data_IF_057182565120
#
_entry.id   IF_057182565120
#
_cell.length_a   1.000
_cell.length_b   1.000
_cell.length_c   1.000
_cell.angle_alpha   90.00
_cell.angle_beta   90.00
_cell.angle_gamma   90.00
#
_symmetry.space_group_name_H-M   'P 1'
#
loop_
_entity.id
_entity.type
_entity.pdbx_description
1 polymer ?
#
# COMPACT_ATOMS: atom_id res chain seq x y z
N UNK A 1 -30.59 -4.59 -2.12
CA UNK A 1 -29.73 -2.87 -2.15
C UNK A 1 -28.20 -3.73 -2.11
N UNK A 2 -27.68 -4.05 -3.33
CA UNK A 2 -26.49 -4.49 -2.97
C UNK A 2 -25.09 -3.60 -2.31
N UNK A 3 -25.02 -4.08 -1.34
CA UNK A 3 -23.43 -3.54 -0.41
C UNK A 3 -22.64 -2.70 -1.48
N UNK A 4 -22.18 -1.74 -1.65
CA UNK A 4 -21.36 -0.88 -2.80
C UNK A 4 -20.30 -1.48 -2.80
N UNK A 5 -19.67 -2.20 -1.36
CA UNK A 5 -18.48 -2.76 -0.73
C UNK A 5 -18.40 -4.06 0.06
N UNK A 6 -17.95 -4.94 -0.31
CA UNK A 6 -17.78 -6.06 0.99
C UNK A 6 -17.08 -5.64 2.00
N UNK A 7 -17.31 -6.52 3.01
CA UNK A 7 -17.00 -6.31 4.16
C UNK A 7 -15.14 -6.21 4.69
N UNK A 8 -14.63 -6.87 3.51
CA UNK A 8 -12.92 -6.75 3.66
C UNK A 8 -12.57 -5.49 3.09
N UNK A 9 -13.14 -5.21 1.81
CA UNK A 9 -13.20 -3.52 1.44
C UNK A 9 -13.17 -2.26 2.64
N UNK A 10 -13.73 -2.42 3.52
CA UNK A 10 -13.43 -1.80 5.07
C UNK A 10 -12.38 -1.52 5.42
N UNK A 11 -11.64 -2.92 5.44
CA UNK A 11 -10.23 -3.14 6.06
C UNK A 11 -9.69 -2.11 5.57
N UNK A 12 -8.86 -2.38 4.12
CA UNK A 12 -8.72 -1.23 3.54
C UNK A 12 -9.06 -0.25 3.22
N UNK A 13 -10.40 0.88 3.22
CA UNK A 13 -10.86 2.07 3.41
C UNK A 13 -9.75 2.52 5.44
N UNK A 14 -9.78 1.23 6.07
CA UNK A 14 -9.08 1.98 7.37
C UNK A 14 -7.81 2.12 7.34
N UNK A 15 -7.19 0.80 6.07
CA UNK A 15 -5.70 1.80 5.94
C UNK A 15 -5.39 3.34 5.32
N UNK A 16 -6.53 2.98 4.27
CA UNK A 16 -6.10 4.54 3.72
C UNK A 16 -6.25 5.65 4.46
N UNK A 17 -7.68 5.95 5.31
CA UNK A 17 -8.01 6.76 6.46
C UNK A 17 -6.03 7.10 7.02
N UNK A 18 -5.35 5.83 7.81
CA UNK A 18 -4.54 5.74 8.36
C UNK A 18 -3.20 6.45 7.61
N UNK A 19 -3.03 6.05 6.58
CA UNK A 19 -2.01 6.43 5.33
C UNK A 19 -2.57 8.14 5.14
N UNK A 20 -3.42 8.45 5.07
CA UNK A 20 -4.02 10.10 5.52
C UNK A 20 -3.99 10.74 6.49
N UNK A 21 -3.89 10.24 7.29
CA UNK A 21 -3.04 10.60 8.45
C UNK A 21 -2.49 10.84 8.56
N UNK A 22 -1.23 9.52 8.27
CA UNK A 22 0.17 9.86 8.06
C UNK A 22 0.73 10.85 7.60
N UNK A 23 0.26 10.78 6.26
CA UNK A 23 0.66 12.07 4.64
C UNK A 23 0.48 13.40 5.42
N UNK A 24 -0.72 13.58 5.88
CA UNK A 24 -0.79 15.05 6.78
C UNK A 24 0.35 15.28 7.94
N UNK A 25 0.32 14.29 8.74
CA UNK A 25 1.66 14.78 9.45
C UNK A 25 2.67 14.72 9.44
N UNK A 26 3.11 14.11 8.47
CA UNK A 26 4.62 14.15 7.31
C UNK A 26 4.75 15.02 7.05
N UNK A 27 3.71 15.79 6.09
CA UNK A 27 3.83 16.74 5.38
C UNK A 27 3.83 18.10 6.34
N UNK A 28 2.72 18.04 7.28
CA UNK A 28 2.65 19.05 8.60
C UNK A 28 3.91 19.40 9.28
N UNK A 29 4.90 18.15 9.35
CA UNK A 29 6.18 18.27 10.28
C UNK A 29 7.08 18.99 9.23
N UNK A 30 7.12 19.25 7.99
CA UNK A 30 8.09 19.99 7.33
C UNK A 30 7.58 21.44 7.34
N UNK A 31 6.70 21.74 7.35
CA UNK A 31 6.24 23.33 7.69
C UNK A 31 6.48 23.30 8.90
N UNK A 32 6.10 22.89 10.43
CA UNK A 32 6.13 22.70 11.68
C UNK A 32 6.68 21.95 12.36
N UNK A 33 7.76 21.73 12.30
CA UNK A 33 8.61 20.65 13.10
C UNK A 33 8.19 20.75 14.56
N UNK A 34 7.72 21.51 15.48
CA UNK A 34 7.14 21.76 16.92
C UNK A 34 6.07 21.69 17.28
N UNK A 35 5.18 21.02 16.40
CA UNK A 35 3.93 20.99 16.13
C UNK A 35 3.30 19.65 15.96
N UNK A 36 4.48 18.85 14.72
CA UNK A 36 3.64 17.74 14.14
C UNK A 36 5.11 16.46 14.76
N UNK A 37 4.60 15.74 15.88
CA UNK A 37 5.41 14.93 16.02
C UNK A 37 5.98 13.77 14.95
N UNK A 38 6.99 13.36 14.52
CA UNK A 38 7.11 12.51 13.53
C UNK A 38 7.10 11.15 14.33
N UNK A 39 6.98 11.24 15.68
CA UNK A 39 6.79 9.58 15.93
C UNK A 39 5.49 9.04 15.75
N UNK A 40 4.24 10.03 15.98
CA UNK A 40 3.29 9.62 15.78
C UNK A 40 2.75 9.67 14.49
N UNK A 41 3.34 9.88 12.97
CA UNK A 41 3.32 9.65 12.04
C UNK A 41 3.72 8.53 11.90
N UNK A 42 4.82 7.86 12.23
CA UNK A 42 5.87 6.68 12.50
C UNK A 42 4.49 5.41 12.65
N UNK A 43 3.94 5.79 14.01
CA UNK A 43 2.52 5.22 14.46
C UNK A 43 1.69 4.33 13.33
N UNK A 44 0.90 5.97 12.73
CA UNK A 44 -0.07 5.46 11.68
C UNK A 44 0.27 4.87 10.18
N UNK A 45 1.79 4.94 10.13
CA UNK A 45 2.03 4.47 9.05
C UNK A 45 2.09 2.74 9.02
N UNK A 46 2.93 2.62 10.62
CA UNK A 46 3.41 1.22 10.68
C UNK A 46 1.77 0.36 11.13
N UNK A 47 1.17 1.59 11.48
CA UNK A 47 -0.45 0.25 11.99
C UNK A 47 -1.22 0.55 10.58
N UNK A 48 -1.16 1.03 9.97
CA UNK A 48 -2.02 1.24 8.37
C UNK A 48 -1.41 0.25 7.73
N UNK A 49 0.07 -0.09 7.17
CA UNK A 49 0.95 -1.03 6.68
C UNK A 49 0.58 -2.58 7.19
N UNK A 50 0.24 -2.62 8.51
CA UNK A 50 -0.17 -4.15 9.33
C UNK A 50 -1.44 -4.33 8.84
N UNK A 51 -2.86 -2.93 8.54
CA UNK A 51 -3.77 -3.52 8.65
C UNK A 51 -3.85 -3.24 7.18
N UNK A 52 -3.28 -3.26 6.21
CA UNK A 52 -3.16 -3.57 4.78
C UNK A 52 -2.55 -4.89 4.04
N UNK A 53 -1.43 -5.02 5.35
CA UNK A 53 -0.72 -6.62 5.11
C UNK A 53 -2.27 -7.73 5.53
N UNK A 54 -2.55 -7.18 6.64
CA UNK A 54 -3.82 -8.37 7.23
C UNK A 54 -4.86 -8.27 5.91
N UNK A 55 -5.48 -7.06 5.44
CA UNK A 55 -6.58 -7.02 4.16
C UNK A 55 -6.09 -8.01 2.92
N UNK A 56 -4.50 -8.06 2.56
CA UNK A 56 -4.35 -9.04 1.47
C UNK A 56 -4.02 -10.49 1.78
N UNK A 57 -3.75 -10.81 3.22
CA UNK A 57 -3.36 -11.91 3.73
C UNK A 57 -4.86 -12.59 3.83
N UNK A 58 -5.87 -11.52 4.10
CA UNK A 58 -7.73 -12.54 4.50
C UNK A 58 -8.00 -12.30 2.48
N UNK A 59 -7.52 -11.58 1.79
CA UNK A 59 -8.19 -11.68 0.83
C UNK A 59 -7.52 -12.66 -0.19
N UNK A 60 -6.45 -13.02 -0.09
CA UNK A 60 -5.37 -14.29 -0.53
C UNK A 60 -5.94 -15.66 -0.11
N UNK A 61 -6.21 -16.00 1.83
CA UNK A 61 -6.95 -16.88 1.87
C UNK A 61 -8.46 -17.11 1.33
N UNK A 62 -9.44 -16.16 0.65
CA UNK A 62 -10.63 -16.26 0.28
C UNK A 62 -10.42 -17.03 -1.02
N UNK A 63 -9.49 -16.85 -2.33
CA UNK A 63 -9.47 -17.04 -3.54
C UNK A 63 -8.71 -17.91 -3.87
N UNK A 64 -7.58 -18.49 -2.49
CA UNK A 64 -6.67 -19.37 -2.61
C UNK A 64 -5.81 -19.13 -3.40
N UNK A 65 -5.16 -17.88 -4.00
CA UNK A 65 -4.66 -17.22 -4.90
C UNK A 65 -3.57 -15.79 -4.05
N UNK A 66 -2.72 -15.58 -4.74
CA UNK A 66 -1.77 -14.68 -4.35
C UNK A 66 -3.02 -13.57 -4.71
N UNK A 67 -3.34 -12.02 -4.23
CA UNK A 67 -4.05 -10.68 -4.07
C UNK A 67 -3.15 -10.44 -5.92
N UNK A 68 -3.20 -10.78 -6.62
CA UNK A 68 -3.24 -10.01 -8.03
C UNK A 68 -3.51 -10.51 -9.09
N UNK A 69 -4.94 -11.14 -9.06
CA UNK A 69 -5.54 -12.10 -10.03
C UNK A 69 -6.45 -10.88 -10.61
N UNK A 70 -7.42 -9.45 -10.16
CA UNK A 70 -7.54 -8.55 -10.80
C UNK A 70 -6.93 -6.97 -10.93
N UNK A 71 -7.05 -6.22 -11.60
CA UNK A 71 -6.49 -4.90 -11.36
C UNK A 71 -6.84 -4.18 -10.00
N UNK A 72 -8.12 -3.98 -9.38
CA UNK A 72 -7.62 -4.01 -7.75
C UNK A 72 -6.85 -4.53 -7.06
N UNK A 73 -7.04 -5.78 -7.06
CA UNK A 73 -5.79 -6.66 -5.82
C UNK A 73 -4.39 -6.09 -6.65
N UNK A 74 -3.98 -6.50 -7.29
CA UNK A 74 -2.43 -6.34 -8.05
C UNK A 74 -1.97 -4.52 -7.72
N UNK A 75 -3.15 -3.57 -7.83
CA UNK A 75 -2.95 -2.46 -7.26
C UNK A 75 -2.51 -2.23 -5.93
N UNK A 76 -3.60 -2.46 -5.09
CA UNK A 76 -3.46 -2.91 -3.55
C UNK A 76 -1.65 -3.17 -3.17
N UNK A 77 -1.64 -4.84 -4.13
CA UNK A 77 -0.59 -5.42 -3.73
C UNK A 77 0.87 -4.56 -3.59
N UNK A 78 1.20 -3.86 -4.86
CA UNK A 78 1.61 -2.76 -5.61
C UNK A 78 1.81 -1.70 -4.65
N UNK A 79 1.06 -1.46 -4.03
CA UNK A 79 0.96 0.18 -3.01
C UNK A 79 1.58 -0.38 -1.98
N UNK A 80 1.57 -1.75 -1.19
CA UNK A 80 1.64 -2.10 0.09
C UNK A 80 2.67 -2.16 -0.13
N UNK A 81 3.26 -3.17 -1.11
CA UNK A 81 4.93 -2.96 -1.39
C UNK A 81 5.57 -1.80 -1.61
N UNK A 82 5.38 -0.85 -1.97
CA UNK A 82 5.77 0.84 -2.01
C UNK A 82 5.84 1.59 -0.66
N UNK A 83 4.96 1.29 0.06
CA UNK A 83 4.75 1.52 1.49
C UNK A 83 5.99 1.06 2.70
N UNK A 84 5.88 -0.11 2.38
CA UNK A 84 6.66 -1.32 2.72
C UNK A 84 7.79 -0.91 2.64
N UNK A 85 8.70 -0.80 1.49
CA UNK A 85 9.95 -0.57 0.94
C UNK A 85 10.21 0.97 1.35
N UNK A 86 9.65 1.89 2.00
CA UNK A 86 9.71 2.85 2.28
C UNK A 86 9.42 3.32 3.31
N UNK A 87 9.30 2.18 4.34
CA UNK A 87 8.83 1.83 5.67
C UNK A 87 10.26 1.23 5.88
N UNK A 88 11.00 0.63 5.62
CA UNK A 88 12.18 -0.18 5.22
C UNK A 88 13.49 0.58 5.44
N UNK A 89 13.33 1.74 4.53
CA UNK A 89 14.37 2.86 4.07
C UNK A 89 14.22 3.58 4.97
N UNK A 90 13.68 4.06 5.78
CA UNK A 90 13.29 5.16 6.75
C UNK A 90 14.08 4.44 7.92
N UNK A 91 13.77 3.40 8.63
CA UNK A 91 14.31 2.66 9.59
C UNK A 91 15.56 2.25 9.12
N UNK A 92 15.75 1.67 8.15
CA UNK A 92 17.37 1.09 7.92
C UNK A 92 18.32 1.97 7.74
N UNK A 93 17.70 2.95 6.83
CA UNK A 93 19.19 4.15 6.86
C UNK A 93 18.72 5.60 7.29
N UNK A 94 17.47 5.65 8.08
CA UNK A 94 17.26 6.69 8.52
C UNK A 94 17.02 7.87 7.48
N UNK A 95 16.26 7.44 6.34
CA UNK A 95 15.76 8.65 5.78
C UNK A 95 14.40 8.87 5.92
N UNK A 96 14.30 9.95 7.14
CA UNK A 96 13.00 10.72 6.89
C UNK A 96 12.56 11.65 6.66
N UNK A 97 13.02 12.22 5.47
CA UNK A 97 12.81 12.53 4.21
C UNK A 97 11.81 12.15 3.19
N UNK A 98 12.11 10.83 3.36
CA UNK A 98 11.27 9.63 2.36
C UNK A 98 10.38 9.88 2.31
N UNK A 99 9.42 9.48 3.55
CA UNK A 99 7.98 9.38 3.82
C UNK A 99 7.19 10.73 2.99
N UNK A 100 7.47 11.68 3.61
CA UNK A 100 6.51 12.53 3.42
C UNK A 100 5.87 13.22 1.91
N UNK A 101 7.38 12.52 1.37
CA UNK A 101 6.63 12.32 -0.36
C UNK A 101 6.16 11.66 -1.01
N UNK A 102 6.71 9.98 -0.16
CA UNK A 102 5.96 9.38 -0.56
C UNK A 102 4.42 8.35 -0.41
N UNK A 103 3.93 9.18 1.27
CA UNK A 103 2.86 8.80 1.79
C UNK A 103 1.61 9.50 0.90
N UNK A 104 1.75 10.79 0.67
CA UNK A 104 0.62 11.81 0.18
C UNK A 104 0.17 10.55 -1.59
N UNK A 105 1.41 10.50 -2.30
CA UNK A 105 1.17 10.00 -3.48
C UNK A 105 0.37 8.37 -3.53
N UNK A 106 0.79 7.59 -2.51
CA UNK A 106 0.65 6.10 -1.97
C UNK A 106 -0.84 6.57 -1.65
N UNK A 107 -1.30 7.28 -1.15
CA UNK A 107 -2.72 7.77 -0.70
C UNK A 107 -3.62 8.41 -1.33
N UNK A 108 -2.96 9.17 -2.53
CA UNK A 108 -3.85 9.23 -3.50
C UNK A 108 -4.00 8.01 -4.57
N UNK A 109 -2.80 7.07 -4.63
CA UNK A 109 -3.55 6.15 -5.60
C UNK A 109 -3.88 4.71 -4.91
N UNK A 110 -4.01 5.04 -3.90
CA UNK A 110 -4.92 3.87 -2.69
C UNK A 110 -6.18 4.43 -2.83
N UNK A 111 -6.54 5.67 -2.57
CA UNK A 111 -8.11 6.52 -2.85
C UNK A 111 -8.75 5.72 -4.50
N UNK A 112 -7.60 6.11 -5.26
CA UNK A 112 -8.13 6.01 -6.80
C UNK A 112 -8.60 4.63 -6.92
N UNK A 113 -7.67 3.82 -6.16
CA UNK A 113 -7.68 1.89 -6.78
C UNK A 113 -9.01 1.37 -5.64
N UNK A 114 -9.84 2.46 -5.04
CA UNK A 114 -11.67 1.86 -4.74
C UNK A 114 -12.27 2.20 -5.21
N UNK A 115 -11.94 2.52 -6.76
CA UNK A 115 -12.59 2.74 -7.85
C UNK A 115 -12.53 1.47 -9.03
N UNK A 116 -11.52 0.91 -8.82
CA UNK A 116 -11.43 -0.09 -9.35
C UNK A 116 -11.99 -1.50 -8.72
N UNK A 117 -13.04 -1.34 -7.46
CA UNK A 117 -13.05 -2.24 -6.79
C UNK A 117 -14.67 -3.09 -7.88
N UNK A 118 -15.01 -2.37 -8.76
CA UNK A 118 -15.90 -2.97 -9.97
C UNK A 118 -15.25 -3.35 -11.06
N UNK A 119 -14.01 -3.75 -11.17
CA UNK A 119 -13.66 -3.80 -12.17
C UNK A 119 -12.98 -5.74 -12.16
N UNK A 120 -13.87 -6.07 -12.28
CA UNK A 120 -14.20 -8.00 -12.59
C UNK A 120 -12.68 -7.94 -13.43
N UNK A 121 -12.07 -7.29 -14.51
CA UNK A 121 -11.19 -7.61 -15.40
C UNK A 121 -10.10 -8.49 -14.60
N UNK A 122 -10.04 -9.63 -15.10
CA UNK A 122 -9.24 -10.79 -14.10
C UNK A 122 -8.06 -10.16 -15.48
N UNK A 123 -6.79 -10.62 -14.48
CA UNK A 123 -5.38 -10.35 -15.29
C UNK A 123 -5.38 -12.21 -14.96
N UNK A 124 -5.40 -12.76 -15.79
CA UNK A 124 -5.42 -14.37 -16.05
C UNK A 124 -4.57 -15.21 -15.00
N UNK A 125 -6.39 -15.71 -14.52
CA UNK A 125 -6.68 -16.70 -13.41
C UNK A 125 -5.84 -17.75 -13.23
N UNK A 126 -4.66 -18.41 -14.08
CA UNK A 126 -3.63 -19.31 -13.72
C UNK A 126 -2.68 -19.30 -12.79
N UNK A 127 -2.37 -18.56 -11.70
CA UNK A 127 -1.12 -18.50 -10.60
C UNK A 127 -0.96 -19.47 -9.69
N UNK A 128 -1.15 -20.99 -10.25
CA UNK A 128 -1.08 -21.85 -9.79
C UNK A 128 0.71 -22.65 -9.92
N UNK A 129 1.26 -22.52 -10.15
CA UNK A 129 2.76 -22.84 -10.57
C UNK A 129 3.71 -21.87 -9.61
N UNK A 130 4.46 -22.52 -9.06
CA UNK A 130 5.84 -22.39 -7.57
C UNK A 130 6.31 -21.25 -8.80
N UNK A 131 6.93 -21.35 -9.66
CA UNK A 131 7.65 -20.76 -10.77
C UNK A 131 7.31 -19.53 -10.88
N UNK A 132 6.20 -19.03 -11.39
CA UNK A 132 4.98 -17.51 -11.76
C UNK A 132 5.47 -17.42 -10.06
N UNK A 133 4.99 -17.60 -9.08
CA UNK A 133 5.13 -16.76 -7.94
C UNK A 133 6.78 -16.24 -7.27
N UNK A 134 7.47 -17.04 -7.71
CA UNK A 134 8.60 -16.82 -7.91
C UNK A 134 9.44 -15.73 -8.45
N UNK A 135 8.56 -15.39 -10.22
CA UNK A 135 8.74 -14.71 -10.73
C UNK A 135 8.13 -12.91 -10.82
N UNK A 136 6.93 -13.45 -10.41
CA UNK A 136 6.13 -12.12 -9.93
C UNK A 136 6.38 -11.11 -8.54
N UNK A 137 6.54 -12.06 -7.57
CA UNK A 137 7.23 -11.00 -6.38
C UNK A 137 8.29 -10.47 -6.95
N UNK A 138 9.13 -10.93 -7.52
CA UNK A 138 10.47 -10.08 -7.46
C UNK A 138 10.36 -8.50 -8.34
N UNK A 139 9.55 -9.27 -9.32
CA UNK A 139 9.48 -7.97 -10.52
C UNK A 139 8.18 -6.82 -9.95
N UNK A 140 6.94 -7.27 -9.05
CA UNK A 140 6.45 -6.33 -8.24
C UNK A 140 7.61 -5.09 -7.27
N UNK A 141 8.51 -5.99 -6.25
CA UNK A 141 9.09 -5.68 -5.63
C UNK A 141 10.17 -4.95 -6.45
N UNK A 142 10.71 -5.39 -7.77
CA UNK A 142 11.51 -4.26 -8.68
C UNK A 142 10.73 -2.88 -8.90
N UNK A 143 9.74 -3.38 -8.86
CA UNK A 143 8.74 -2.38 -9.37
C UNK A 143 8.51 -0.74 -8.17
N UNK A 144 8.26 -1.59 -7.47
CA UNK A 144 7.71 -1.20 -6.16
C UNK A 144 9.57 -0.07 -5.88
N UNK A 145 10.52 -0.87 -6.10
CA UNK A 145 11.89 0.03 -5.85
C UNK A 145 12.34 0.92 -6.88
N UNK A 146 12.00 0.85 -7.98
CA UNK A 146 11.72 2.09 -9.00
C UNK A 146 11.17 2.96 -8.75
N UNK A 147 9.68 3.14 -8.68
CA UNK A 147 8.87 3.88 -7.80
C UNK A 147 9.21 4.78 -6.75
N UNK A 148 9.83 4.03 -5.81
CA UNK A 148 11.09 4.68 -4.31
C UNK A 148 11.88 5.64 -5.46
N UNK A 149 12.69 5.11 -5.54
CA UNK A 149 13.85 5.58 -6.36
C UNK A 149 13.67 6.84 -7.31
N UNK A 150 12.01 6.63 -7.99
CA UNK A 150 11.76 8.02 -8.82
C UNK A 150 11.17 8.92 -8.33
N UNK A 151 10.57 8.87 -7.03
CA UNK A 151 10.19 9.90 -5.64
C UNK A 151 11.21 10.59 -5.21
N UNK A 152 12.38 9.79 -5.09
CA UNK A 152 13.59 10.91 -4.47
C UNK A 152 14.56 11.58 -5.62
N UNK A 153 14.54 11.54 -6.93
CA UNK A 153 15.65 11.53 -8.19
C UNK A 153 14.88 12.98 -8.54
#
# INVERSE_FOLDING_TARGET
>A
MASMFSPIQYVFIAAIVLYLLDSIWEVGSIFNPNRFSKRLADYFILTGLAIHCAFLITLSSQSGTLPISTLFESSTFYLSLIVLLSVILKFLYRLQSLTPFVMPIVTGFSIAAVTLVKNDLALTADLKTFWLFAHIIPIFLGYASFTVSFIFS
#
